data_IF_995542692998
#
_entry.id   IF_995542692998
#
_cell.length_a   1.000
_cell.length_b   1.000
_cell.length_c   1.000
_cell.angle_alpha   90.00
_cell.angle_beta   90.00
_cell.angle_gamma   90.00
#
_symmetry.space_group_name_H-M   'P 1'
#
loop_
_entity.id
_entity.type
_entity.pdbx_description
1 polymer ?
#
# COMPACT_ATOMS: atom_id res chain seq x y z
N UNK A 1 19.53 -4.49 -15.17
CA UNK A 1 18.33 -6.20 -15.13
C UNK A 1 17.63 -5.93 -14.06
N UNK A 2 16.66 -6.04 -13.81
CA UNK A 2 15.99 -5.39 -12.26
C UNK A 2 15.64 -6.88 -12.88
N UNK A 3 16.40 -6.79 -10.77
CA UNK A 3 15.54 -8.46 -10.43
C UNK A 3 14.23 -7.76 -9.63
N UNK A 4 13.35 -8.70 -10.03
CA UNK A 4 11.90 -8.07 -8.97
C UNK A 4 11.65 -9.04 -8.29
N UNK A 5 12.12 -10.43 -7.62
CA UNK A 5 11.84 -10.98 -6.52
C UNK A 5 13.09 -11.74 -6.09
N UNK A 6 13.41 -11.50 -4.61
CA UNK A 6 14.34 -12.20 -3.98
C UNK A 6 14.09 -12.98 -3.02
N UNK A 7 14.11 -14.54 -2.89
CA UNK A 7 13.86 -14.62 -1.07
C UNK A 7 14.97 -15.72 -0.73
N UNK A 8 14.96 -16.26 0.56
CA UNK A 8 15.93 -17.02 1.33
C UNK A 8 14.87 -18.16 1.85
N UNK A 9 15.49 -19.60 1.62
CA UNK A 9 14.49 -20.75 2.19
C UNK A 9 14.64 -20.10 4.05
N UNK A 10 13.28 -21.27 4.36
CA UNK A 10 13.34 -20.85 5.98
C UNK A 10 14.08 -20.76 6.66
N UNK A 11 14.58 -20.23 7.91
CA UNK A 11 15.38 -20.48 8.87
C UNK A 11 17.10 -19.67 7.99
N UNK A 12 17.18 -19.47 6.88
CA UNK A 12 18.44 -18.65 6.56
C UNK A 12 18.44 -17.69 6.34
N UNK A 13 20.01 -16.61 6.80
CA UNK A 13 20.06 -15.31 6.94
C UNK A 13 20.65 -14.78 5.72
N UNK A 14 19.24 -14.12 5.46
CA UNK A 14 19.48 -13.15 4.26
C UNK A 14 20.99 -12.14 4.22
N UNK A 15 20.94 -12.05 4.82
CA UNK A 15 22.36 -10.95 5.07
C UNK A 15 23.81 -11.92 4.88
N UNK A 16 23.84 -13.20 4.93
CA UNK A 16 24.90 -14.03 4.63
C UNK A 16 24.79 -14.46 3.49
N UNK A 17 23.41 -14.35 2.85
CA UNK A 17 23.07 -15.18 1.73
C UNK A 17 23.97 -13.90 0.61
N UNK A 18 22.65 -12.66 0.60
CA UNK A 18 22.95 -11.36 -0.14
C UNK A 18 24.38 -11.13 -0.65
N UNK A 19 25.38 -11.14 0.18
CA UNK A 19 26.58 -11.11 -0.96
C UNK A 19 27.36 -12.10 -1.99
N UNK A 20 26.95 -13.41 -1.64
CA UNK A 20 27.36 -14.19 -2.73
C UNK A 20 26.64 -14.16 -3.92
N UNK A 21 25.23 -13.73 -3.80
CA UNK A 21 24.09 -13.59 -4.58
C UNK A 21 24.27 -12.12 -5.45
N UNK A 22 24.89 -11.21 -4.95
CA UNK A 22 25.34 -9.77 -5.74
C UNK A 22 26.13 -9.93 -6.31
N UNK A 23 27.38 -10.84 -5.63
CA UNK A 23 28.75 -11.12 -7.14
C UNK A 23 28.03 -11.99 -7.92
N UNK A 24 27.32 -12.92 -7.60
CA UNK A 24 26.54 -13.97 -9.04
C UNK A 24 26.10 -13.00 -10.15
N UNK A 25 25.17 -12.58 -9.37
CA UNK A 25 24.46 -11.15 -10.27
C UNK A 25 24.84 -10.31 -11.10
N UNK A 26 26.02 -9.83 -10.66
CA UNK A 26 26.88 -9.10 -11.37
C UNK A 26 27.95 -9.89 -12.46
N UNK A 27 27.91 -11.13 -11.89
CA UNK A 27 29.02 -11.92 -12.89
C UNK A 27 27.87 -12.41 -14.06
N UNK A 28 26.46 -12.45 -13.97
CA UNK A 28 25.64 -12.82 -14.74
C UNK A 28 25.25 -11.92 -15.61
N UNK A 29 25.26 -10.81 -15.20
CA UNK A 29 25.14 -9.47 -15.67
C UNK A 29 25.89 -8.79 -17.04
N UNK A 30 27.09 -9.42 -16.40
CA UNK A 30 28.22 -8.82 -17.32
C UNK A 30 28.26 -9.50 -18.58
N UNK A 31 27.82 -10.97 -18.20
CA UNK A 31 27.82 -11.53 -19.48
C UNK A 31 27.16 -11.69 -20.47
N UNK A 32 25.56 -11.30 -20.04
CA UNK A 32 24.94 -10.79 -20.68
C UNK A 32 24.86 -9.68 -21.63
N UNK A 33 25.51 -8.67 -20.79
CA UNK A 33 25.91 -7.16 -21.29
C UNK A 33 26.90 -7.53 -22.66
N UNK A 34 27.48 -8.69 -22.38
CA UNK A 34 28.80 -9.09 -23.75
C UNK A 34 28.18 -9.43 -24.64
N UNK A 35 26.87 -10.67 -24.39
CA UNK A 35 26.31 -10.95 -25.36
C UNK A 35 25.69 -10.24 -26.12
N UNK A 36 25.59 -9.02 -25.50
CA UNK A 36 24.58 -8.40 -25.95
C UNK A 36 24.87 -6.86 -26.77
N UNK A 37 26.66 -7.26 -26.69
CA UNK A 37 26.96 -6.05 -27.26
C UNK A 37 26.86 -4.79 -26.64
N UNK A 38 26.35 -4.46 -25.24
CA UNK A 38 25.77 -3.19 -24.72
C UNK A 38 26.67 -3.15 -23.71
N UNK A 39 26.84 -2.07 -22.80
CA UNK A 39 27.17 -1.84 -21.93
C UNK A 39 26.78 -2.00 -20.47
N UNK A 40 27.28 -2.43 -19.28
CA UNK A 40 26.54 -2.98 -17.92
C UNK A 40 26.32 -1.64 -17.67
N UNK A 41 25.07 -0.88 -17.55
CA UNK A 41 24.90 0.33 -16.41
C UNK A 41 25.28 0.42 -15.10
N UNK A 42 23.72 -0.41 -14.53
CA UNK A 42 23.44 -0.92 -13.53
C UNK A 42 22.64 -2.18 -13.41
N UNK A 43 22.86 -2.34 -11.59
CA UNK A 43 21.87 -3.90 -11.29
C UNK A 43 21.49 -3.30 -10.34
N UNK A 44 19.32 -3.07 -10.11
CA UNK A 44 18.90 -2.62 -9.02
C UNK A 44 18.10 -4.12 -9.06
N UNK A 45 16.74 -3.84 -7.64
CA UNK A 45 16.41 -4.16 -7.07
C UNK A 45 14.91 -3.62 -6.97
N UNK A 46 13.86 -4.30 -7.72
CA UNK A 46 12.20 -3.57 -7.67
C UNK A 46 11.39 -4.26 -6.87
N UNK A 47 11.71 -4.34 -5.88
CA UNK A 47 11.16 -4.48 -4.32
C UNK A 47 10.12 -3.89 -3.38
N UNK A 48 9.44 -2.89 -4.37
CA UNK A 48 8.45 -1.63 -3.49
C UNK A 48 9.12 -1.13 -2.54
N UNK A 49 8.15 -0.24 -2.21
CA UNK A 49 8.39 1.11 -0.80
C UNK A 49 8.18 0.39 0.91
N UNK A 50 7.36 -0.85 1.12
CA UNK A 50 7.59 -1.08 2.12
C UNK A 50 7.93 -1.97 3.32
N UNK A 51 8.26 -3.06 1.92
CA UNK A 51 8.36 -4.58 3.01
C UNK A 51 9.66 -5.91 2.53
N UNK A 52 10.43 -4.69 1.88
CA UNK A 52 11.17 -6.30 1.72
C UNK A 52 12.84 -6.50 3.12
N UNK A 53 12.87 -7.69 2.93
CA UNK A 53 13.62 -7.87 4.00
C UNK A 53 14.97 -7.56 3.78
N UNK A 54 15.73 -7.59 2.91
CA UNK A 54 16.53 -7.03 2.08
C UNK A 54 17.57 -5.79 2.47
N UNK A 55 16.09 -4.67 2.51
CA UNK A 55 16.16 -3.34 2.84
C UNK A 55 16.91 -3.45 4.43
N UNK A 56 16.89 -4.51 5.54
CA UNK A 56 16.58 -4.28 6.79
C UNK A 56 18.17 -5.48 6.86
N UNK A 57 18.17 -6.35 6.02
CA UNK A 57 19.55 -6.86 5.74
C UNK A 57 20.76 -6.15 5.46
N UNK A 58 20.71 -5.84 4.76
CA UNK A 58 21.71 -5.09 4.20
C UNK A 58 21.99 -3.64 3.56
N UNK A 59 21.51 -2.73 4.68
CA UNK A 59 21.09 -1.14 4.17
C UNK A 59 22.27 -0.54 3.55
N UNK A 60 23.57 -0.86 3.99
CA UNK A 60 24.78 -0.53 3.27
C UNK A 60 25.12 -0.91 1.99
N UNK A 61 24.50 -2.02 1.40
CA UNK A 61 25.39 -2.41 0.00
C UNK A 61 23.71 -1.61 -0.94
N UNK A 62 22.95 -1.24 -0.17
CA UNK A 62 21.38 -0.43 -0.81
C UNK A 62 21.69 0.92 -0.91
N UNK A 63 23.11 1.34 -2.10
CA UNK A 63 23.37 2.48 -1.92
C UNK A 63 22.69 3.59 -2.17
N UNK A 64 21.38 3.20 -3.32
CA UNK A 64 20.16 4.37 -3.66
C UNK A 64 18.80 3.25 -3.76
N UNK A 65 18.08 3.54 -2.79
CA UNK A 65 16.41 3.51 -2.43
C UNK A 65 15.59 4.46 -3.23
N UNK A 66 14.91 4.28 -4.28
CA UNK A 66 13.99 5.20 -4.72
C UNK A 66 12.76 5.00 -4.36
N UNK A 67 11.38 5.67 -3.95
CA UNK A 67 10.19 5.66 -3.84
C UNK A 67 9.84 5.27 -5.13
N UNK A 68 8.72 4.20 -5.35
CA UNK A 68 8.23 3.81 -6.73
C UNK A 68 7.53 4.85 -6.99
N UNK A 69 7.15 4.80 -8.69
CA UNK A 69 6.39 5.78 -9.07
C UNK A 69 5.14 5.73 -8.80
N UNK A 70 4.27 6.95 -8.45
CA UNK A 70 3.22 6.89 -7.76
C UNK A 70 2.23 7.28 -8.73
N UNK A 71 1.35 6.12 -9.19
CA UNK A 71 -0.04 6.31 -10.18
C UNK A 71 -1.19 6.98 -9.35
N UNK A 72 -1.24 8.29 -10.72
CA UNK A 72 -2.63 8.63 -10.50
C UNK A 72 -3.55 8.19 -11.01
N UNK A 73 -4.43 7.41 -9.94
CA UNK A 73 -5.93 6.50 -10.08
C UNK A 73 -7.01 7.25 -9.58
N UNK A 74 -7.93 7.08 -10.57
CA UNK A 74 -9.50 7.79 -9.89
C UNK A 74 -10.49 6.53 -9.99
N UNK A 75 -11.48 6.32 -9.57
CA UNK A 75 -12.75 5.48 -9.28
C UNK A 75 -13.75 6.35 -9.62
N UNK A 76 -14.64 5.92 -10.64
CA UNK A 76 -15.94 6.66 -11.12
C UNK A 76 -16.83 6.80 -10.52
N UNK A 77 -16.96 5.28 -9.56
CA UNK A 77 -18.28 5.44 -8.54
C UNK A 77 -17.19 4.79 -7.40
N UNK A 78 -16.66 5.41 -6.59
CA UNK A 78 -16.34 4.97 -5.38
C UNK A 78 -17.12 4.15 -4.99
N UNK A 79 -18.44 3.90 -4.22
CA UNK A 79 -19.04 3.19 -3.70
C UNK A 79 -18.81 1.49 -3.98
N UNK A 80 -19.67 2.00 -5.52
CA UNK A 80 -19.86 0.49 -6.38
C UNK A 80 -18.58 -0.48 -6.22
N UNK A 81 -17.41 0.68 -6.61
CA UNK A 81 -15.88 -0.63 -5.98
C UNK A 81 -15.75 -0.70 -4.83
N UNK A 82 -16.27 0.07 -3.81
CA UNK A 82 -15.96 -0.06 -2.35
C UNK A 82 -16.90 -1.58 -1.94
N UNK A 83 -17.97 -1.51 -2.45
CA UNK A 83 -19.02 -2.90 -2.54
C UNK A 83 -18.93 -3.75 -3.18
N UNK A 84 -18.00 -3.75 -4.33
CA UNK A 84 -17.42 -5.09 -5.04
C UNK A 84 -16.15 -5.25 -4.00
N UNK A 85 -15.49 -4.63 -3.52
CA UNK A 85 -14.24 -5.25 -2.62
C UNK A 85 -14.54 -5.49 -1.20
N UNK A 86 -16.01 -5.32 -0.87
CA UNK A 86 -15.69 -5.83 0.55
C UNK A 86 -15.60 -6.95 1.26
N UNK A 87 -16.04 -8.27 0.34
CA UNK A 87 -15.34 -9.59 1.01
C UNK A 87 -13.64 -9.28 1.40
N UNK A 88 -12.91 -8.70 0.79
CA UNK A 88 -11.44 -8.22 1.38
C UNK A 88 -11.21 -7.38 2.60
N UNK A 89 -12.79 -6.04 2.56
CA UNK A 89 -12.73 -5.04 3.72
C UNK A 89 -13.03 -5.92 4.94
N UNK A 90 -14.10 -7.21 4.84
CA UNK A 90 -14.44 -7.93 5.90
C UNK A 90 -13.27 -8.76 6.17
N UNK A 91 -12.60 -9.24 5.39
CA UNK A 91 -12.02 -10.10 5.84
C UNK A 91 -10.57 -9.33 6.61
N UNK A 92 -10.48 -8.05 5.99
CA UNK A 92 -8.86 -7.25 6.82
C UNK A 92 -9.88 -6.75 8.47
N UNK A 93 -11.20 -6.38 8.43
CA UNK A 93 -11.56 -6.13 9.74
C UNK A 93 -11.55 -7.39 10.62
N UNK A 94 -11.87 -8.36 10.49
CA UNK A 94 -12.14 -9.46 10.87
C UNK A 94 -10.97 -10.14 11.52
N UNK A 95 -9.96 -10.27 10.93
CA UNK A 95 -7.98 -9.84 10.99
C UNK A 95 -7.23 -8.65 11.86
N UNK A 96 -8.73 -7.57 12.45
CA UNK A 96 -7.88 -6.75 12.97
C UNK A 96 -7.97 -6.53 14.40
N UNK A 97 -8.14 -5.65 15.20
CA UNK A 97 -7.79 -5.00 16.90
C UNK A 97 -9.48 -4.69 16.79
N UNK A 98 -9.88 -4.31 15.34
CA UNK A 98 -11.53 -3.68 15.37
C UNK A 98 -12.63 -4.85 14.84
N UNK A 99 -11.86 -5.95 15.02
CA UNK A 99 -13.16 -7.22 14.80
C UNK A 99 -14.69 -7.42 14.97
N UNK A 100 -15.69 -7.08 14.08
CA UNK A 100 -16.87 -7.11 14.53
C UNK A 100 -17.14 -5.65 14.45
N UNK A 101 -16.87 -4.72 13.89
CA UNK A 101 -16.90 -2.96 14.10
C UNK A 101 -18.54 -2.90 13.21
N UNK A 102 -18.85 -2.38 14.57
CA UNK A 102 -20.46 -1.87 14.17
C UNK A 102 -20.64 -0.06 13.84
N UNK A 103 -20.96 0.17 12.44
CA UNK A 103 -20.89 1.65 13.19
C UNK A 103 -21.13 2.59 11.82
N UNK A 104 -21.02 3.70 11.79
CA UNK A 104 -21.21 4.65 10.36
C UNK A 104 -19.90 5.44 9.98
N UNK A 105 -19.23 5.39 9.25
CA UNK A 105 -17.98 5.86 8.33
C UNK A 105 -18.32 7.26 7.85
N UNK A 106 -18.83 8.20 8.16
CA UNK A 106 -18.91 9.43 7.26
C UNK A 106 -17.78 10.17 6.83
N UNK A 107 -17.42 10.01 5.66
CA UNK A 107 -15.94 10.71 4.77
C UNK A 107 -16.46 11.68 4.21
N UNK A 108 -15.73 12.75 4.63
CA UNK A 108 -16.19 14.45 3.21
C UNK A 108 -14.51 14.32 2.92
N UNK A 109 -15.06 14.84 1.45
CA UNK A 109 -14.05 15.01 0.68
C UNK A 109 -14.37 16.65 0.58
N UNK A 110 -14.94 17.42 1.25
CA UNK A 110 -15.50 18.86 1.66
C UNK A 110 -16.84 19.01 1.25
N UNK A 111 -17.41 19.05 -0.50
CA UNK A 111 -18.85 18.92 -0.87
C UNK A 111 -19.63 17.82 -0.84
N UNK A 112 -18.44 16.85 -1.08
CA UNK A 112 -19.22 15.37 -1.65
C UNK A 112 -18.35 14.55 -0.21
N UNK A 113 -18.69 13.29 -0.15
CA UNK A 113 -18.15 12.07 0.60
C UNK A 113 -19.00 11.06 0.84
N UNK A 114 -18.48 10.34 1.35
CA UNK A 114 -18.40 8.68 1.22
C UNK A 114 -19.44 8.22 3.00
N UNK A 115 -20.47 7.53 2.70
CA UNK A 115 -20.99 6.96 3.89
C UNK A 115 -21.05 5.56 3.83
N UNK A 116 -19.98 4.81 4.92
CA UNK A 116 -20.26 3.52 5.05
C UNK A 116 -20.56 2.71 6.15
N UNK A 117 -21.78 2.01 5.63
CA UNK A 117 -21.95 1.27 7.44
C UNK A 117 -21.95 -0.12 7.81
N UNK A 118 -21.36 -0.54 8.32
CA UNK A 118 -20.94 -1.51 9.00
C UNK A 118 -21.63 -2.01 10.13
N UNK A 119 -22.06 -3.75 10.18
CA UNK A 119 -22.93 -4.34 11.18
C UNK A 119 -22.18 -5.63 11.12
N UNK A 120 -21.83 -5.98 12.63
CA UNK A 120 -20.67 -7.09 12.80
C UNK A 120 -19.87 -7.72 12.22
N UNK A 121 -19.06 -6.30 11.44
CA UNK A 121 -17.84 -6.33 10.72
C UNK A 121 -18.35 -6.50 9.22
N UNK A 122 -19.67 -6.39 8.61
CA UNK A 122 -20.03 -6.77 7.18
C UNK A 122 -20.13 -5.50 6.89
N UNK A 123 -19.89 -5.02 5.93
CA UNK A 123 -20.56 -3.63 5.17
C UNK A 123 -21.95 -3.88 4.25
N UNK A 124 -22.44 -3.16 5.34
CA UNK A 124 -24.16 -3.11 5.04
C UNK A 124 -24.52 -2.38 3.76
N UNK A 125 -23.97 -1.38 3.96
CA UNK A 125 -23.96 -0.15 2.77
C UNK A 125 -22.21 0.46 2.70
N UNK A 126 -22.56 0.85 1.52
CA UNK A 126 -21.50 1.92 0.81
C UNK A 126 -21.89 3.07 -0.01
N UNK A 127 -22.17 4.37 0.10
CA UNK A 127 -22.84 4.97 -0.30
C UNK A 127 -23.07 6.75 -0.61
N UNK A 128 -22.95 7.46 -1.36
CA UNK A 128 -22.33 8.89 -1.87
C UNK A 128 -23.30 9.42 -0.23
N UNK A 129 -22.34 10.42 0.19
CA UNK A 129 -23.04 11.21 1.34
C UNK A 129 -22.88 12.86 1.15
N UNK A 130 -23.25 13.45 1.45
CA UNK A 130 -23.53 14.80 0.96
C UNK A 130 -22.57 15.24 2.62
N UNK A 131 -21.92 15.81 2.81
CA UNK A 131 -21.43 16.43 4.19
C UNK A 131 -22.36 17.27 4.40
N UNK A 132 -23.18 17.28 5.82
CA UNK A 132 -23.43 18.47 6.54
C UNK A 132 -22.54 18.52 7.53
N UNK A 133 -21.92 20.17 7.49
CA UNK A 133 -21.05 19.91 8.69
C UNK A 133 -21.06 19.82 10.25
N UNK A 134 -19.91 18.80 10.63
CA UNK A 134 -20.23 18.84 11.69
C UNK A 134 -20.38 16.96 12.30
N UNK A 135 -20.57 16.61 11.44
CA UNK A 135 -21.21 14.64 10.86
C UNK A 135 -19.93 13.63 10.37
N UNK A 136 -19.05 14.09 10.20
CA UNK A 136 -17.92 13.56 9.24
C UNK A 136 -17.07 13.05 10.48
N UNK A 137 -16.62 11.44 10.42
CA UNK A 137 -16.03 10.95 11.15
C UNK A 137 -14.79 11.11 10.51
N UNK A 138 -14.52 11.62 9.09
CA UNK A 138 -13.04 11.72 8.67
C UNK A 138 -12.78 12.80 7.56
N UNK A 139 -11.97 13.45 7.58
CA UNK A 139 -12.17 14.28 6.09
C UNK A 139 -10.88 14.20 5.18
N UNK A 140 -10.93 14.58 3.93
CA UNK A 140 -9.79 14.55 3.16
C UNK A 140 -10.22 15.39 1.92
N UNK A 141 -9.09 16.40 1.86
CA UNK A 141 -8.85 16.91 0.14
C UNK A 141 -9.68 15.95 -0.83
N UNK A 142 -10.20 16.65 -2.20
CA UNK A 142 -11.10 15.83 -3.11
C UNK A 142 -9.68 14.66 -3.77
N UNK A 143 -10.25 13.90 -3.11
CA UNK A 143 -9.67 12.35 -4.38
C UNK A 143 -8.19 12.22 -3.13
N UNK A 144 -8.11 12.33 -2.48
CA UNK A 144 -6.79 12.13 -1.60
C UNK A 144 -6.80 10.58 -1.15
N UNK A 145 -7.87 10.39 -0.58
CA UNK A 145 -8.51 9.27 0.27
C UNK A 145 -8.32 7.90 -0.66
N UNK A 146 -8.08 8.40 -2.03
CA UNK A 146 -7.78 7.11 -3.09
C UNK A 146 -6.48 6.81 -2.77
N UNK A 147 -5.48 7.45 -2.12
CA UNK A 147 -4.14 7.30 -1.83
C UNK A 147 -4.24 6.04 -0.52
N UNK A 148 -5.45 5.86 -0.03
CA UNK A 148 -5.73 5.11 1.25
C UNK A 148 -6.06 3.85 1.18
N UNK A 149 -6.93 3.91 0.07
CA UNK A 149 -8.04 3.20 -0.29
C UNK A 149 -7.64 2.10 -1.15
N UNK A 150 -6.17 2.87 -2.07
CA UNK A 150 -5.80 1.61 -2.82
C UNK A 150 -4.14 1.33 -2.21
N UNK A 151 -3.88 1.17 -1.33
CA UNK A 151 -2.61 1.02 -0.05
C UNK A 151 -1.52 1.92 -0.42
N UNK A 152 -1.35 2.54 -0.96
CA UNK A 152 -0.41 3.65 -1.55
C UNK A 152 0.28 4.51 0.23
N UNK A 153 -0.46 4.98 0.86
CA UNK A 153 -0.23 5.64 1.91
C UNK A 153 -1.69 5.02 3.18
N UNK A 154 -0.73 5.38 4.02
CA UNK A 154 -1.79 5.32 5.52
C UNK A 154 -2.41 7.46 5.71
N UNK A 155 -3.11 6.92 6.65
CA UNK A 155 -3.80 8.68 6.86
C UNK A 155 -2.63 9.01 7.81
N UNK A 156 -1.34 9.03 8.41
CA UNK A 156 0.06 9.62 8.96
C UNK A 156 0.92 10.07 7.84
N UNK A 157 0.93 9.22 6.71
CA UNK A 157 1.60 9.48 5.49
C UNK A 157 0.95 11.18 4.99
N UNK A 158 -0.55 10.74 4.68
CA UNK A 158 -0.91 12.04 4.12
C UNK A 158 -1.13 13.36 4.90
N UNK A 159 -1.37 13.27 6.75
CA UNK A 159 -1.31 14.31 7.03
C UNK A 159 -0.01 14.82 7.19
N UNK A 160 1.17 14.73 6.27
CA UNK A 160 2.35 15.30 6.67
C UNK A 160 2.07 15.97 5.45
N UNK A 161 1.48 16.23 4.44
CA UNK A 161 1.21 16.48 3.32
C UNK A 161 0.21 16.86 2.71
N UNK A 162 -0.92 16.64 3.57
CA UNK A 162 -2.19 17.19 3.78
C UNK A 162 -2.91 17.84 5.18
N UNK A 163 -2.65 19.12 5.85
CA UNK A 163 -3.12 18.90 6.80
C UNK A 163 -4.54 19.24 7.23
N UNK A 164 -5.47 19.54 6.26
CA UNK A 164 -6.57 18.94 6.09
C UNK A 164 -6.91 17.91 6.21
N UNK A 165 -6.21 16.78 6.54
CA UNK A 165 -6.56 14.96 6.77
C UNK A 165 -6.82 14.82 7.68
N UNK A 166 -7.79 14.63 8.23
CA UNK A 166 -7.96 13.99 9.91
C UNK A 166 -8.65 12.50 10.01
N UNK A 167 -8.68 12.19 10.98
CA UNK A 167 -10.36 11.05 11.26
C UNK A 167 -10.05 11.02 12.76
N UNK A 168 -11.55 10.76 13.28
CA UNK A 168 -11.63 10.52 14.91
C UNK A 168 -10.83 9.17 15.17
N UNK A 169 -10.19 9.21 16.75
CA UNK A 169 -9.97 8.15 16.86
C UNK A 169 -9.97 6.57 16.41
N UNK A 170 -11.36 6.46 16.75
CA UNK A 170 -11.87 4.82 16.57
C UNK A 170 -11.60 5.02 14.95
N UNK A 171 -12.14 6.20 14.10
CA UNK A 171 -12.18 6.23 12.54
C UNK A 171 -10.97 5.91 12.18
N UNK A 172 -9.88 6.58 12.71
CA UNK A 172 -8.55 6.25 12.30
C UNK A 172 -8.20 4.71 12.03
N UNK A 173 -8.42 4.11 13.16
CA UNK A 173 -7.95 2.83 13.71
C UNK A 173 -8.69 1.77 12.81
N UNK A 174 -10.49 2.07 12.20
CA UNK A 174 -11.28 1.77 11.53
C UNK A 174 -10.50 1.68 10.17
N UNK A 175 -10.42 2.53 9.83
CA UNK A 175 -9.58 2.76 7.97
C UNK A 175 -7.98 2.09 7.66
N UNK A 176 -7.38 2.54 8.84
CA UNK A 176 -5.96 2.05 9.16
C UNK A 176 -6.28 0.21 9.01
N UNK A 177 -7.13 -0.77 9.23
CA UNK A 177 -7.37 -1.61 9.11
C UNK A 177 -8.24 -2.24 7.50
N UNK A 178 -9.17 -1.63 7.23
CA UNK A 178 -9.82 -1.44 6.09
C UNK A 178 -8.63 -1.38 4.87
N UNK A 179 -7.43 -0.30 4.87
CA UNK A 179 -6.89 -0.11 3.75
C UNK A 179 -5.39 0.07 4.18
N UNK A 180 -4.61 -0.97 4.64
CA UNK A 180 -3.74 -1.20 5.27
C UNK A 180 -2.67 0.04 4.24
N UNK A 181 -1.45 0.27 3.82
CA UNK A 181 -0.41 0.14 2.87
C UNK A 181 -0.02 -0.90 2.26
N UNK A 182 -0.39 -0.96 1.35
CA UNK A 182 0.54 -2.28 0.36
C UNK A 182 1.21 -2.39 -0.70
N UNK A 183 2.03 -3.21 -0.80
CA UNK A 183 2.91 -3.28 -2.24
C UNK A 183 1.74 -3.46 -3.59
N UNK A 184 1.38 -1.93 -4.35
CA UNK A 184 0.83 -0.98 -5.44
C UNK A 184 1.40 -2.46 -6.55
N UNK A 185 2.21 -2.51 -6.64
CA UNK A 185 2.81 -4.07 -7.74
C UNK A 185 3.00 -5.58 -6.98
N UNK A 186 2.09 -6.53 -7.86
CA UNK A 186 1.89 -7.44 -7.62
C UNK A 186 2.78 -8.03 -8.72
N UNK A 187 3.80 -8.65 -8.38
CA UNK A 187 4.62 -9.56 -9.37
C UNK A 187 4.05 -11.23 -9.01
N UNK A 188 3.67 -11.51 -10.26
CA UNK A 188 3.00 -12.42 -10.30
C UNK A 188 4.12 -13.81 -10.42
N UNK A 189 3.35 -14.71 -9.03
CA UNK A 189 3.96 -16.65 -9.21
C UNK A 189 4.00 -16.72 -10.35
N UNK A 190 4.87 -17.14 -11.17
CA UNK A 190 4.82 -18.12 -12.66
C UNK A 190 5.13 -19.61 -12.15
#
# INVERSE_FOLDING_TARGET
MPVVEFAVAEGQSMRAVLPAVLRWLKAFAEQVAQEQSAPMRSLYFNFGRVAHPAYAAMPELLSKVRDPYAWYIRAPDLPAFLRHIAPVLEARLASSAVAGHTGVLRISEHVSGLQLVFEQGRLASAEPWQPVGGQENAHFPPGVILQMIFGRSELAGLRRFYPDCWADDETAVVLGALFPPQPSCVVALS
#
